data_IF_210251734919
#
_entry.id   IF_210251734919
#
_cell.length_a   1.000
_cell.length_b   1.000
_cell.length_c   1.000
_cell.angle_alpha   90.00
_cell.angle_beta   90.00
_cell.angle_gamma   90.00
#
_symmetry.space_group_name_H-M   'P 1'
#
loop_
_entity.id
_entity.type
_entity.pdbx_description
1 polymer ?
#
# COMPACT_ATOMS: atom_id res chain seq x y z
N UNK A 1 15.78 18.18 -19.44
CA UNK A 1 15.35 17.97 -17.64
C UNK A 1 16.23 18.83 -17.06
N UNK A 2 15.47 19.83 -16.24
CA UNK A 2 15.89 20.83 -15.20
C UNK A 2 16.96 19.72 -13.88
N UNK A 3 17.71 20.47 -13.64
CA UNK A 3 18.32 19.85 -11.96
C UNK A 3 17.53 19.85 -10.85
N UNK A 4 17.15 18.34 -10.56
CA UNK A 4 16.55 18.36 -9.56
C UNK A 4 16.90 19.10 -8.44
N UNK A 5 16.00 19.79 -7.52
CA UNK A 5 16.11 20.18 -6.16
C UNK A 5 15.06 19.85 -5.52
N UNK A 6 15.18 19.22 -4.46
CA UNK A 6 13.97 19.14 -3.33
C UNK A 6 13.82 20.35 -2.49
N UNK A 7 12.04 20.18 -2.66
CA UNK A 7 11.79 21.49 -1.91
C UNK A 7 11.90 21.31 -0.45
N UNK A 8 12.23 22.57 0.27
CA UNK A 8 12.12 22.34 1.95
C UNK A 8 10.85 21.83 1.88
N UNK A 9 11.42 20.82 3.24
CA UNK A 9 10.18 20.41 3.86
C UNK A 9 9.33 21.63 4.83
N UNK A 10 8.00 21.46 4.74
CA UNK A 10 7.28 23.07 5.49
C UNK A 10 6.59 22.60 6.84
N UNK A 11 7.49 21.95 7.55
CA UNK A 11 7.35 21.20 8.71
C UNK A 11 8.36 21.96 9.73
N UNK A 12 7.88 22.16 10.93
CA UNK A 12 9.04 21.82 12.36
C UNK A 12 9.83 21.09 11.90
N UNK A 13 11.13 21.82 12.19
CA UNK A 13 12.70 20.42 12.21
C UNK A 13 12.42 19.62 13.31
N UNK A 14 11.37 19.83 14.79
CA UNK A 14 10.56 19.05 15.55
C UNK A 14 10.05 18.92 16.00
N UNK A 15 9.26 17.55 16.42
CA UNK A 15 7.87 17.42 17.18
C UNK A 15 7.71 17.92 18.48
N UNK A 16 6.45 18.23 18.17
CA UNK A 16 6.14 19.08 19.78
C UNK A 16 6.35 17.63 20.56
N UNK A 17 6.75 18.32 21.88
CA UNK A 17 6.64 17.32 23.35
C UNK A 17 7.50 16.19 23.03
N UNK A 18 8.52 16.60 22.23
CA UNK A 18 10.12 15.67 22.22
C UNK A 18 11.15 16.40 23.16
N UNK A 19 10.56 17.05 24.23
CA UNK A 19 11.44 17.39 25.73
C UNK A 19 11.65 16.29 26.34
N UNK A 20 12.65 15.02 25.95
CA UNK A 20 13.28 14.33 26.93
C UNK A 20 13.64 14.38 28.24
N UNK A 21 12.80 14.61 28.87
CA UNK A 21 12.96 14.51 30.41
C UNK A 21 12.51 13.65 31.42
N UNK A 22 11.85 12.43 30.14
CA UNK A 22 11.15 10.90 30.91
C UNK A 22 12.23 9.39 30.47
N UNK A 23 12.87 9.77 29.54
CA UNK A 23 13.87 8.47 29.74
C UNK A 23 14.89 8.11 30.86
N UNK A 24 14.84 6.55 31.36
CA UNK A 24 15.49 6.64 32.26
C UNK A 24 16.85 7.20 31.96
N UNK A 25 17.51 8.30 32.08
CA UNK A 25 19.29 8.05 32.66
C UNK A 25 19.73 7.42 32.34
N UNK A 26 20.45 6.57 31.57
CA UNK A 26 21.68 5.50 32.16
C UNK A 26 22.59 5.61 30.96
N UNK A 27 22.65 6.82 29.79
CA UNK A 27 24.15 7.06 29.73
C UNK A 27 24.76 8.71 29.85
N UNK A 28 25.60 8.35 30.44
CA UNK A 28 26.25 9.48 30.58
C UNK A 28 26.96 10.32 29.31
N UNK A 29 26.30 11.75 29.33
CA UNK A 29 26.35 12.60 28.25
C UNK A 29 27.73 12.87 27.71
N UNK A 30 28.36 11.99 26.44
CA UNK A 30 29.49 12.32 26.08
C UNK A 30 28.88 12.57 24.59
N UNK A 31 29.38 13.70 24.28
CA UNK A 31 29.08 15.06 23.38
C UNK A 31 29.83 14.63 21.96
N UNK A 32 30.23 13.67 21.76
CA UNK A 32 30.68 13.32 20.51
C UNK A 32 30.87 11.66 19.83
N UNK A 33 29.52 11.57 20.13
CA UNK A 33 29.38 10.07 19.29
C UNK A 33 28.56 10.32 18.11
N UNK A 34 28.50 10.51 16.46
CA UNK A 34 27.54 10.08 15.80
C UNK A 34 27.08 8.50 16.21
N UNK A 35 26.41 8.69 16.88
CA UNK A 35 25.64 7.31 17.73
C UNK A 35 24.83 7.29 16.48
N UNK A 36 24.80 5.91 16.11
CA UNK A 36 24.07 5.17 14.85
C UNK A 36 22.66 4.94 15.56
N UNK A 37 22.08 6.08 15.05
CA UNK A 37 20.71 6.13 15.81
C UNK A 37 19.91 5.14 14.80
N UNK A 38 19.68 4.30 15.12
CA UNK A 38 19.26 3.12 14.12
C UNK A 38 17.34 3.98 14.18
N UNK A 39 17.51 4.04 12.38
CA UNK A 39 15.88 4.80 12.32
C UNK A 39 15.13 3.78 12.57
N UNK A 40 13.78 3.76 13.09
CA UNK A 40 12.68 3.06 13.02
C UNK A 40 12.19 2.55 11.48
N UNK A 41 12.66 3.19 11.00
CA UNK A 41 12.64 2.55 9.55
C UNK A 41 13.42 1.48 8.97
N UNK A 42 14.16 1.60 9.78
CA UNK A 42 15.71 0.34 9.35
C UNK A 42 15.41 -1.29 10.29
N UNK A 43 14.22 -0.51 11.36
CA UNK A 43 14.12 -1.85 12.32
C UNK A 43 12.79 -2.85 11.54
N UNK A 44 13.27 -4.16 11.43
CA UNK A 44 12.31 -4.73 10.64
C UNK A 44 10.94 -5.53 11.90
N UNK A 45 9.68 -5.04 11.18
CA UNK A 45 8.65 -5.55 12.09
C UNK A 45 8.81 -6.79 13.17
N UNK A 46 9.04 -7.82 12.69
CA UNK A 46 9.61 -9.02 13.71
C UNK A 46 10.29 -8.43 14.71
N UNK A 47 10.82 -7.75 14.61
CA UNK A 47 11.50 -6.75 16.19
C UNK A 47 10.86 -5.93 16.82
N UNK A 48 9.78 -5.37 16.17
CA UNK A 48 8.92 -4.29 16.98
C UNK A 48 7.51 -5.49 17.60
N UNK A 49 7.33 -6.55 16.63
CA UNK A 49 6.21 -7.48 16.92
C UNK A 49 6.74 -8.64 18.02
N UNK A 50 6.66 -8.64 19.48
CA UNK A 50 7.55 -10.08 19.92
C UNK A 50 6.60 -11.03 20.54
N UNK A 51 5.59 -11.21 20.21
CA UNK A 51 4.45 -12.46 20.11
C UNK A 51 4.71 -13.16 18.62
N UNK A 52 4.97 -14.60 18.97
CA UNK A 52 5.78 -15.41 17.90
C UNK A 52 4.19 -15.73 17.19
N UNK A 53 2.93 -15.41 17.72
CA UNK A 53 1.39 -15.86 17.27
C UNK A 53 1.29 -15.09 16.21
N UNK A 54 0.77 -13.60 16.70
CA UNK A 54 0.66 -12.57 15.89
C UNK A 54 2.23 -12.22 14.46
N UNK A 55 3.21 -12.42 14.76
CA UNK A 55 4.16 -12.73 13.77
C UNK A 55 3.97 -14.09 12.94
N UNK A 56 3.18 -14.58 13.05
CA UNK A 56 2.86 -16.12 11.70
C UNK A 56 1.39 -15.31 11.52
N UNK A 57 0.85 -14.62 12.00
CA UNK A 57 -0.14 -13.96 11.38
C UNK A 57 0.05 -13.28 10.24
N UNK A 58 1.10 -12.41 10.84
CA UNK A 58 1.27 -11.10 9.65
C UNK A 58 2.44 -11.61 8.91
N UNK A 59 3.21 -12.72 8.57
CA UNK A 59 3.53 -13.29 7.50
C UNK A 59 2.95 -14.14 6.64
N UNK A 60 1.77 -14.83 7.48
CA UNK A 60 0.52 -15.56 6.60
C UNK A 60 0.14 -14.65 5.82
N UNK A 61 -0.60 -13.19 6.11
CA UNK A 61 -0.96 -11.60 5.74
C UNK A 61 -0.14 -11.38 4.59
N UNK A 62 0.97 -11.18 4.94
CA UNK A 62 1.93 -10.82 3.73
C UNK A 62 2.13 -11.48 2.82
N UNK A 63 1.81 -13.09 2.84
CA UNK A 63 2.23 -13.63 1.54
C UNK A 63 0.55 -14.15 1.30
N UNK A 64 -0.46 -13.87 1.65
CA UNK A 64 -1.78 -13.93 0.99
C UNK A 64 -2.80 -12.95 0.09
N UNK A 65 -2.02 -11.85 1.42
CA UNK A 65 -2.94 -10.40 0.77
C UNK A 65 -3.17 -9.95 -0.58
N UNK A 66 -4.33 -9.77 -0.98
CA UNK A 66 -4.69 -9.56 -2.75
C UNK A 66 -4.52 -7.85 -2.59
N UNK A 67 -4.09 -7.25 -2.07
CA UNK A 67 -3.54 -5.40 -1.99
C UNK A 67 -2.31 -5.99 -2.21
N UNK A 68 -1.32 -6.50 -1.54
CA UNK A 68 -0.08 -6.44 -1.57
C UNK A 68 0.11 -7.28 -3.45
N UNK A 69 -0.16 -8.48 -3.81
CA UNK A 69 -0.75 -8.13 -4.83
C UNK A 69 -0.84 -8.11 -6.04
N UNK A 70 -1.70 -6.79 -5.84
CA UNK A 70 -2.10 -6.15 -6.98
C UNK A 70 -0.86 -4.82 -7.05
N UNK A 71 -0.45 -4.34 -5.79
CA UNK A 71 0.67 -3.27 -5.58
C UNK A 71 1.88 -4.01 -6.66
N UNK A 72 2.58 -5.38 -5.83
CA UNK A 72 3.23 -5.93 -6.56
C UNK A 72 3.15 -5.78 -8.30
N UNK A 73 1.86 -6.25 -8.70
CA UNK A 73 1.96 -6.17 -10.51
C UNK A 73 1.56 -4.89 -11.04
N UNK A 74 0.89 -3.93 -10.09
CA UNK A 74 1.31 -2.37 -10.76
C UNK A 74 2.81 -1.75 -10.66
N UNK A 75 3.58 -2.13 -9.97
CA UNK A 75 5.37 -2.59 -10.04
C UNK A 75 6.12 -3.12 -11.64
N UNK A 76 5.00 -4.17 -12.09
CA UNK A 76 5.12 -4.70 -13.04
C UNK A 76 4.56 -4.06 -14.63
N UNK A 77 3.76 -3.34 -14.34
CA UNK A 77 3.03 -2.65 -15.68
C UNK A 77 3.66 -1.54 -15.58
N UNK A 78 4.26 -0.91 -14.38
CA UNK A 78 5.04 0.45 -14.52
C UNK A 78 6.57 0.46 -15.22
N UNK A 79 6.72 -0.89 -15.04
CA UNK A 79 7.93 -1.30 -15.69
C UNK A 79 8.20 -1.91 -16.77
N UNK A 80 6.83 -2.12 -17.68
CA UNK A 80 6.72 -2.93 -19.00
C UNK A 80 6.56 -1.34 -19.51
N UNK A 81 5.73 -0.42 -19.03
CA UNK A 81 5.48 0.66 -19.34
C UNK A 81 7.20 1.42 -19.74
N UNK A 82 7.78 1.47 -18.94
CA UNK A 82 9.34 2.05 -18.74
C UNK A 82 10.09 1.30 -20.21
N UNK A 83 9.93 -0.09 -20.21
CA UNK A 83 10.35 -0.31 -21.72
C UNK A 83 10.22 -0.24 -22.56
N UNK A 84 8.71 -0.11 -22.74
CA UNK A 84 8.02 0.64 -24.36
C UNK A 84 8.73 2.27 -24.62
N UNK A 85 9.07 2.57 -23.23
CA UNK A 85 9.15 4.56 -23.73
C UNK A 85 10.46 4.23 -23.90
N UNK A 86 11.59 3.86 -23.66
CA UNK A 86 12.92 3.09 -23.87
C UNK A 86 12.99 2.32 -24.95
N UNK A 87 12.12 1.40 -25.27
CA UNK A 87 12.51 1.01 -26.62
C UNK A 87 12.12 2.39 -27.68
N UNK A 88 11.43 3.52 -27.70
CA UNK A 88 11.49 4.47 -28.62
C UNK A 88 12.33 5.26 -28.93
N UNK A 89 13.37 5.32 -28.17
CA UNK A 89 14.69 5.36 -28.70
C UNK A 89 15.76 4.69 -29.50
N UNK A 90 15.32 3.53 -30.04
CA UNK A 90 15.24 2.79 -30.92
C UNK A 90 14.55 2.93 -32.23
N UNK A 91 15.00 2.94 -33.31
CA UNK A 91 14.15 2.70 -34.54
C UNK A 91 13.10 1.39 -34.84
N UNK A 92 12.12 1.80 -34.89
CA UNK A 92 11.22 0.10 -35.09
C UNK A 92 11.39 -0.02 -36.43
N UNK A 93 11.25 -1.05 -37.08
CA UNK A 93 11.46 -1.68 -37.94
C UNK A 93 10.43 -2.44 -38.09
N UNK A 94 9.42 -2.09 -39.54
CA UNK A 94 8.51 -2.78 -39.89
C UNK A 94 7.91 -3.03 -41.05
N UNK A 95 7.01 -3.57 -41.43
CA UNK A 95 6.91 -4.35 -42.93
C UNK A 95 5.39 -3.67 -43.25
N UNK A 96 5.64 -3.22 -44.19
CA UNK A 96 4.29 -2.60 -45.01
C UNK A 96 4.06 -2.99 -46.06
N UNK A 97 2.63 -3.05 -46.40
CA UNK A 97 1.85 -4.14 -47.39
C UNK A 97 0.88 -3.30 -47.75
N UNK A 98 0.40 -2.42 -49.46
CA UNK A 98 -0.77 -1.51 -49.16
C UNK A 98 -1.58 -2.22 -50.81
N UNK A 99 -2.67 -1.68 -50.58
CA UNK A 99 -3.26 -2.35 -51.91
C UNK A 99 -4.45 -1.28 -52.17
N UNK A 100 -4.13 -0.28 -52.96
CA UNK A 100 -4.69 0.83 -53.24
C UNK A 100 -5.92 0.51 -54.80
N UNK A 101 -6.91 0.86 -54.53
CA UNK A 101 -8.00 0.64 -55.99
C UNK A 101 -8.66 2.15 -55.75
N UNK A 102 -8.97 3.07 -56.61
CA UNK A 102 -9.40 3.90 -56.80
C UNK A 102 -9.84 4.02 -58.41
N UNK A 103 -10.95 4.82 -58.63
CA UNK A 103 -11.71 4.95 -59.81
C UNK A 103 -11.73 6.66 -59.33
N UNK A 104 -11.13 7.37 -60.49
CA UNK A 104 -11.49 8.31 -60.90
C UNK A 104 -13.03 8.99 -61.68
N UNK A 105 -14.10 10.07 -61.43
CA UNK A 105 -14.71 10.42 -62.10
C UNK A 105 -14.62 10.89 -63.48
N UNK A 106 -15.35 10.34 -64.61
CA UNK A 106 -15.05 10.92 -66.14
C UNK A 106 -14.63 12.20 -66.75
N UNK A 107 -15.89 12.65 -65.46
CA UNK A 107 -15.35 14.76 -65.34
C UNK A 107 -13.82 15.01 -65.22
N UNK A 108 -13.31 14.38 -63.96
CA UNK A 108 -12.33 14.81 -63.25
C UNK A 108 -11.28 13.88 -64.20
N UNK A 109 -11.20 13.25 -65.29
CA UNK A 109 -10.21 12.39 -65.76
C UNK A 109 -9.72 12.66 -66.72
N UNK A 110 -8.54 12.42 -66.77
CA UNK A 110 -7.39 13.00 -67.85
C UNK A 110 -7.77 12.30 -69.11
N UNK A 111 -7.72 12.57 -70.54
CA UNK A 111 -8.84 11.79 -71.17
C UNK A 111 -7.22 11.16 -72.20
N UNK A 112 -7.57 9.90 -72.30
CA UNK A 112 -6.86 8.51 -72.37
C UNK A 112 -5.98 7.79 -71.26
N UNK A 113 -6.34 8.42 -70.05
CA UNK A 113 -5.75 7.53 -68.98
C UNK A 113 -6.85 6.42 -68.44
N UNK A 114 -6.84 5.46 -67.83
CA UNK A 114 -7.58 4.54 -67.42
C UNK A 114 -8.39 5.32 -66.13
N UNK A 115 -9.52 5.03 -66.28
CA UNK A 115 -10.40 5.56 -65.01
C UNK A 115 -10.23 4.34 -63.91
N UNK A 116 -9.61 3.38 -64.02
CA UNK A 116 -9.45 2.32 -62.68
C UNK A 116 -7.88 2.43 -62.23
N UNK A 117 -7.50 2.75 -61.18
CA UNK A 117 -5.92 2.82 -60.82
C UNK A 117 -5.53 1.86 -59.61
N UNK A 118 -5.05 0.97 -60.00
CA UNK A 118 -4.66 0.28 -58.85
C UNK A 118 -2.87 0.01 -58.86
N UNK A 119 -2.81 -0.30 -57.19
CA UNK A 119 -1.53 -0.07 -57.19
C UNK A 119 -1.40 -0.89 -55.72
N UNK A 120 -0.32 -2.03 -55.93
CA UNK A 120 0.07 -2.40 -55.05
C UNK A 120 2.11 -2.50 -54.17
N UNK A 121 1.76 -2.39 -53.50
CA UNK A 121 3.42 -1.73 -52.30
C UNK A 121 3.37 -3.27 -51.53
N UNK A 122 4.86 -3.55 -51.49
CA UNK A 122 5.16 -4.15 -49.84
C UNK A 122 6.78 -3.56 -50.18
N UNK A 123 6.91 -3.25 -48.38
CA UNK A 123 8.67 -2.61 -48.42
C UNK A 123 8.56 -2.93 -46.44
N UNK A 124 9.83 -3.15 -46.68
CA UNK A 124 10.41 -3.32 -44.89
C UNK A 124 11.17 -2.12 -44.73
N UNK A 125 11.29 -1.36 -43.15
CA UNK A 125 11.50 -0.14 -43.26
C UNK A 125 11.76 0.30 -42.04
N UNK A 126 11.72 1.10 -41.66
CA UNK A 126 12.24 2.19 -40.08
C UNK A 126 10.95 3.20 -40.67
N UNK A 127 9.96 3.03 -40.29
CA UNK A 127 8.89 4.45 -40.10
C UNK A 127 8.78 4.97 -39.38
N UNK A 128 8.71 6.70 -39.30
CA UNK A 128 8.96 7.57 -39.03
C UNK A 128 9.94 7.78 -37.33
N UNK A 129 10.61 7.14 -37.42
CA UNK A 129 12.16 7.49 -36.79
C UNK A 129 12.41 9.25 -36.08
N UNK A 130 12.18 9.52 -34.79
CA UNK A 130 12.78 10.87 -34.46
C UNK A 130 14.12 10.51 -33.98
N UNK A 131 14.96 11.53 -34.25
CA UNK A 131 16.27 11.56 -34.33
C UNK A 131 16.00 12.32 -32.83
N UNK A 132 16.15 12.10 -31.47
CA UNK A 132 16.61 12.72 -30.48
C UNK A 132 17.71 13.69 -30.21
N UNK A 133 17.65 15.09 -30.54
CA UNK A 133 18.50 15.88 -30.60
C UNK A 133 18.76 16.49 -29.26
N UNK A 134 17.19 16.97 -29.01
CA UNK A 134 17.11 18.14 -28.12
C UNK A 134 16.68 17.08 -26.67
N UNK A 135 16.57 15.89 -26.65
CA UNK A 135 16.69 15.17 -25.47
C UNK A 135 14.69 14.82 -25.24
N UNK A 136 14.17 15.26 -26.23
CA UNK A 136 12.60 14.74 -25.56
C UNK A 136 11.87 13.59 -25.51
N UNK A 137 12.48 12.63 -26.43
CA UNK A 137 12.59 10.68 -25.96
C UNK A 137 13.10 10.88 -24.87
N UNK A 138 14.44 10.85 -24.47
CA UNK A 138 15.55 10.87 -23.32
C UNK A 138 14.36 11.35 -22.10
N UNK A 139 14.17 12.18 -22.51
CA UNK A 139 12.62 13.18 -20.80
C UNK A 139 11.96 12.61 -20.40
N UNK A 140 10.98 11.31 -21.79
CA UNK A 140 9.73 11.32 -21.73
C UNK A 140 10.57 9.70 -20.94
N UNK A 141 11.42 8.69 -21.33
CA UNK A 141 12.08 7.78 -20.51
C UNK A 141 12.68 7.91 -19.22
N UNK A 142 13.24 9.08 -18.83
CA UNK A 142 13.01 9.38 -17.48
C UNK A 142 11.81 9.37 -16.66
N UNK A 143 11.05 10.45 -17.32
CA UNK A 143 9.51 10.04 -16.31
C UNK A 143 9.17 8.92 -16.02
N UNK A 144 8.74 7.90 -16.91
CA UNK A 144 8.36 6.69 -16.82
C UNK A 144 9.20 6.06 -16.39
N UNK A 145 10.66 6.13 -15.93
CA UNK A 145 11.52 5.70 -14.74
C UNK A 145 11.21 6.53 -13.50
N UNK A 146 11.54 7.37 -13.28
CA UNK A 146 10.49 7.88 -12.12
C UNK A 146 9.02 7.21 -11.63
N UNK A 147 8.31 7.06 -12.49
CA UNK A 147 7.47 6.59 -12.17
C UNK A 147 7.35 5.19 -11.89
N UNK A 148 7.87 4.94 -12.58
CA UNK A 148 8.31 3.05 -12.22
C UNK A 148 9.01 3.03 -10.85
N UNK A 149 9.76 4.08 -10.68
CA UNK A 149 10.69 4.15 -9.06
C UNK A 149 9.61 4.50 -8.09
N UNK A 150 8.48 5.81 -8.36
CA UNK A 150 7.26 5.69 -7.71
C UNK A 150 6.91 4.35 -7.19
N UNK A 151 6.14 3.98 -7.87
CA UNK A 151 5.31 2.55 -7.99
C UNK A 151 5.78 1.75 -6.78
N UNK A 152 7.44 1.42 -6.65
CA UNK A 152 8.26 0.42 -5.63
C UNK A 152 7.88 1.19 -4.51
N UNK A 153 8.21 2.33 -4.41
CA UNK A 153 7.78 2.68 -2.70
C UNK A 153 6.28 2.72 -2.55
N UNK A 154 5.28 3.08 -3.40
CA UNK A 154 3.59 2.95 -2.88
C UNK A 154 3.85 1.27 -2.35
N UNK A 155 4.39 0.14 -2.99
CA UNK A 155 4.21 -0.87 -2.07
C UNK A 155 5.44 -1.31 -1.15
N UNK A 156 6.43 -0.13 -0.74
CA UNK A 156 6.40 -0.27 0.27
C UNK A 156 5.46 0.01 1.30
N UNK A 157 5.05 1.44 1.28
CA UNK A 157 3.92 2.15 2.10
C UNK A 157 2.93 0.92 2.19
N UNK A 158 2.27 0.23 0.75
CA UNK A 158 1.17 -1.00 1.18
C UNK A 158 1.57 -2.10 2.56
N UNK A 159 2.92 -2.60 2.12
CA UNK A 159 3.62 -3.27 3.21
C UNK A 159 3.39 -2.97 4.54
N UNK A 160 3.59 -1.36 4.99
CA UNK A 160 3.99 -1.14 6.14
C UNK A 160 2.22 -1.21 6.69
N UNK A 161 1.51 -0.43 5.88
CA UNK A 161 -0.15 -0.08 6.52
C UNK A 161 -0.48 -1.71 6.57
N UNK A 162 -0.48 -2.53 5.60
CA UNK A 162 -0.68 -3.81 5.87
C UNK A 162 -0.24 -4.54 6.62
N UNK A 163 0.61 -4.67 7.59
CA UNK A 163 1.87 -4.86 8.85
C UNK A 163 0.69 -4.27 9.80
N UNK A 164 0.59 -3.29 9.99
CA UNK A 164 0.12 -2.15 11.09
C UNK A 164 -1.19 -2.53 11.20
N UNK A 165 -2.16 -2.86 9.87
CA UNK A 165 -3.39 -3.28 10.09
C UNK A 165 -4.12 -4.54 10.85
N UNK A 166 -3.05 -5.43 10.00
CA UNK A 166 -3.20 -7.02 10.79
C UNK A 166 -2.95 -6.55 12.43
N UNK A 167 -1.61 -5.88 12.71
CA UNK A 167 -1.31 -6.03 13.87
C UNK A 167 -2.40 -5.32 14.97
N UNK A 168 -3.12 -4.11 14.71
CA UNK A 168 -4.26 -3.76 15.25
C UNK A 168 -5.39 -4.55 15.53
N UNK A 169 -5.83 -4.76 14.33
CA UNK A 169 -6.73 -6.54 14.45
C UNK A 169 -6.47 -7.53 15.27
N UNK A 170 -5.54 -8.01 15.17
CA UNK A 170 -4.93 -8.96 15.91
C UNK A 170 -4.95 -8.49 17.77
N UNK A 171 -4.62 -6.98 17.64
CA UNK A 171 -4.39 -6.72 19.24
C UNK A 171 -6.41 -6.36 19.77
N UNK A 172 -7.00 -6.12 19.00
CA UNK A 172 -8.35 -5.98 19.39
C UNK A 172 -8.87 -7.05 19.36
N UNK A 173 -8.66 -8.13 19.07
CA UNK A 173 -9.25 -9.37 18.95
C UNK A 173 -8.94 -10.16 20.17
N UNK A 174 -7.75 -10.18 20.53
CA UNK A 174 -7.51 -10.03 21.98
C UNK A 174 -7.74 -9.62 23.21
N UNK A 175 -7.38 -8.39 22.79
CA UNK A 175 -8.29 -7.10 24.23
C UNK A 175 -9.86 -7.82 24.18
N UNK A 176 -10.83 -7.98 23.28
CA UNK A 176 -12.30 -8.35 23.22
C UNK A 176 -12.33 -9.74 23.74
N UNK A 177 -11.72 -10.43 23.61
CA UNK A 177 -11.00 -12.08 24.42
C UNK A 177 -10.80 -11.88 25.90
N UNK A 178 -10.14 -10.93 26.27
CA UNK A 178 -10.15 -10.80 27.83
C UNK A 178 -11.01 -9.74 28.28
N UNK A 179 -12.00 -9.26 27.68
CA UNK A 179 -13.21 -8.76 28.01
C UNK A 179 -14.23 -9.46 28.11
N UNK A 180 -14.16 -10.37 27.52
CA UNK A 180 -14.87 -12.04 27.16
C UNK A 180 -14.84 -12.85 28.22
N UNK A 181 -13.48 -12.95 28.83
CA UNK A 181 -13.05 -13.53 29.98
C UNK A 181 -14.10 -12.82 31.45
N UNK A 182 -13.04 -11.66 31.50
CA UNK A 182 -13.63 -10.94 32.63
C UNK A 182 -15.32 -10.99 32.83
N UNK A 183 -15.68 -10.36 31.45
CA UNK A 183 -17.56 -10.66 31.81
C UNK A 183 -18.33 -11.80 32.40
N UNK A 184 -17.74 -12.73 31.70
CA UNK A 184 -18.26 -14.15 32.01
C UNK A 184 -17.60 -14.53 33.62
N UNK A 185 -16.45 -14.22 34.11
CA UNK A 185 -16.47 -14.06 35.33
C UNK A 185 -16.90 -13.13 36.81
N UNK A 186 -16.98 -12.07 35.89
CA UNK A 186 -18.17 -11.12 36.70
C UNK A 186 -19.30 -11.95 36.81
N UNK A 187 -20.01 -12.29 35.83
CA UNK A 187 -20.96 -12.79 35.56
C UNK A 187 -21.24 -14.06 36.47
N UNK A 188 -20.65 -14.87 36.42
CA UNK A 188 -20.35 -16.09 37.50
C UNK A 188 -20.49 -15.13 39.35
N UNK A 189 -19.58 -14.37 39.32
CA UNK A 189 -19.61 -13.93 40.89
C UNK A 189 -21.03 -13.71 41.26
N UNK A 190 -21.40 -12.46 40.55
CA UNK A 190 -22.75 -11.92 40.57
C UNK A 190 -23.60 -13.04 40.54
N UNK A 191 -23.90 -14.45 39.77
CA UNK A 191 -24.83 -15.31 39.74
C UNK A 191 -24.71 -15.88 41.46
N UNK A 192 -23.60 -16.34 42.12
CA UNK A 192 -23.10 -16.88 43.06
C UNK A 192 -23.77 -16.03 44.10
N UNK A 193 -23.62 -14.59 44.14
CA UNK A 193 -23.83 -13.43 44.98
C UNK A 193 -25.57 -13.36 45.11
N UNK A 194 -26.10 -13.49 43.94
CA UNK A 194 -27.50 -13.19 44.07
C UNK A 194 -28.00 -15.16 44.46
N UNK A 195 -27.36 -15.89 44.47
CA UNK A 195 -28.14 -17.59 45.22
C UNK A 195 -28.00 -17.23 46.01
N UNK A 196 -26.69 -16.73 46.58
CA UNK A 196 -26.91 -16.44 48.62
C UNK A 196 -27.88 -15.48 49.40
N UNK A 197 -28.02 -14.96 48.43
CA UNK A 197 -29.03 -13.56 48.55
C UNK A 197 -30.27 -14.27 48.58
N UNK A 198 -30.64 -14.73 47.49
CA UNK A 198 -32.27 -15.67 47.39
C UNK A 198 -32.27 -16.54 48.91
N UNK A 199 -31.12 -17.61 48.85
CA UNK A 199 -31.65 -18.10 50.31
C UNK A 199 -31.16 -17.81 51.38
N UNK A 200 -30.79 -16.36 51.70
CA UNK A 200 -31.12 -15.53 52.82
C UNK A 200 -32.54 -14.90 53.02
N UNK A 201 -33.02 -14.43 51.57
CA UNK A 201 -34.41 -14.20 51.85
C UNK A 201 -35.57 -15.42 52.07
N UNK A 202 -35.55 -16.47 51.67
CA UNK A 202 -35.92 -17.48 51.50
C UNK A 202 -35.93 -18.22 53.00
N UNK A 203 -34.69 -17.51 53.77
CA UNK A 203 -34.55 -17.79 55.32
C UNK A 203 -35.32 -16.82 56.46
N UNK A 204 -35.51 -15.76 55.96
CA UNK A 204 -36.32 -14.29 56.25
C UNK A 204 -35.20 -13.41 57.07
N UNK A 205 -33.97 -13.61 56.40
CA UNK A 205 -32.79 -12.74 56.93
C UNK A 205 -32.29 -11.27 55.73
N UNK A 206 -32.70 -11.49 54.37
CA UNK A 206 -32.73 -10.77 53.56
C UNK A 206 -33.96 -10.19 53.06
N UNK A 207 -33.93 -8.65 52.77
CA UNK A 207 -35.04 -7.95 52.48
C UNK A 207 -35.45 -8.48 51.00
N UNK A 208 -36.68 -8.19 50.19
CA UNK A 208 -37.32 -8.17 48.94
C UNK A 208 -36.30 -7.18 47.97
N UNK A 209 -36.40 -6.14 48.65
CA UNK A 209 -35.31 -5.07 47.40
C UNK A 209 -33.64 -5.09 47.51
N UNK A 210 -33.30 -5.80 48.64
CA UNK A 210 -32.03 -6.71 48.38
C UNK A 210 -31.41 -7.78 46.99
N UNK A 211 -33.10 -8.70 47.25
CA UNK A 211 -32.88 -9.79 46.23
C UNK A 211 -32.88 -8.67 44.75
N UNK A 212 -34.00 -7.90 44.56
CA UNK A 212 -34.21 -7.60 43.37
C UNK A 212 -32.73 -6.70 42.86
N UNK A 213 -31.87 -5.75 43.90
CA UNK A 213 -31.19 -5.09 43.40
C UNK A 213 -29.97 -6.22 42.44
N UNK A 214 -29.72 -7.08 43.40
CA UNK A 214 -28.89 -8.61 42.58
C UNK A 214 -29.27 -9.13 41.78
N UNK A 215 -30.75 -9.17 41.40
CA UNK A 215 -31.43 -10.24 40.27
C UNK A 215 -30.95 -9.13 39.04
N UNK A 216 -30.34 -7.71 38.85
CA UNK A 216 -30.60 -6.72 38.46
C UNK A 216 -28.96 -6.65 37.75
N UNK A 217 -28.21 -7.51 38.45
CA UNK A 217 -26.88 -7.34 38.07
C UNK A 217 -26.35 -8.85 37.38
N UNK A 218 -27.26 -9.80 37.05
CA UNK A 218 -27.35 -11.01 36.85
C UNK A 218 -27.82 -11.16 35.41
N UNK A 219 -29.19 -10.21 35.19
CA UNK A 219 -29.79 -10.08 33.97
C UNK A 219 -29.20 -9.27 33.01
#
# INVERSE_FOLDING_TARGET
MPRYARPDAPVPAQFAGTDVSTAPSTATADTDSTADTAYIADIGWRQVFTDPALQQVIALALDNNRDLRVAALNIEVARAQYRVDRAALLPAIDGTGTANNSRTPAELGIPGQPQVFRTYSASIGISAYELDLFGRVRSLKEQALQQFLSTAEARRSTHISLVAEVATAYLTLAADQQLLQLAQSTLASQSDSYRLQQRSFELGVASQLTLRQAQTTVE
#
